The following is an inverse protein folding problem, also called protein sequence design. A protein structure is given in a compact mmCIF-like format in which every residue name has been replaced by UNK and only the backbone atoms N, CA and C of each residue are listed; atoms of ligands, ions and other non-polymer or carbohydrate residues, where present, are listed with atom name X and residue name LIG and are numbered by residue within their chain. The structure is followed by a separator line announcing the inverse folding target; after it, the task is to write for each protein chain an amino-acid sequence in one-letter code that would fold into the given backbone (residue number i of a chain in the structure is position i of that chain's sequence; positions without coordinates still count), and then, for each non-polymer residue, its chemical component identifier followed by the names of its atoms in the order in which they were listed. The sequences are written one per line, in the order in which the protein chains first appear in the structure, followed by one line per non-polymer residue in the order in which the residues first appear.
data_IF_646505483547
#
_entry.id   IF_646505483547
#
_cell.length_a   1.000
_cell.length_b   1.000
_cell.length_c   1.000
_cell.angle_alpha   90.00
_cell.angle_beta   90.00
_cell.angle_gamma   90.00
#
_symmetry.space_group_name_H-M   'P 1'
#
loop_
_entity.id
_entity.type
_entity.pdbx_description
1 polymer ?
#
# COMPACT_ATOMS: atom_id res chain seq x y z
N UNK A 1 -7.38 -0.22 17.97
CA UNK A 1 -6.21 -1.17 17.79
C UNK A 1 -5.73 -0.91 16.34
N UNK A 2 -4.37 -1.27 16.16
CA UNK A 2 -3.58 -1.41 14.89
C UNK A 2 -4.18 -3.26 14.32
N UNK A 3 -4.89 -3.26 13.39
CA UNK A 3 -4.94 -4.72 12.82
C UNK A 3 -4.02 -4.99 11.94
N UNK A 4 -3.01 -4.54 11.78
CA UNK A 4 -1.97 -4.73 11.16
C UNK A 4 -1.19 -5.18 11.98
N UNK A 5 -0.96 -6.69 11.61
CA UNK A 5 0.20 -7.94 12.08
C UNK A 5 1.37 -7.15 12.01
N UNK A 6 1.85 -7.12 13.08
CA UNK A 6 3.63 -6.41 13.24
C UNK A 6 4.70 -7.24 12.80
N UNK A 7 4.50 -8.75 12.65
CA UNK A 7 5.53 -9.53 11.62
C UNK A 7 5.77 -9.74 10.61
N UNK A 8 4.60 -8.97 9.85
CA UNK A 8 4.89 -8.81 8.54
C UNK A 8 5.80 -8.31 7.70
N UNK A 9 5.97 -7.29 8.79
CA UNK A 9 7.00 -6.23 8.61
C UNK A 9 8.27 -6.52 8.30
N UNK A 10 9.07 -7.54 9.13
CA UNK A 10 9.97 -8.24 9.03
C UNK A 10 10.22 -9.44 7.93
N UNK A 11 9.13 -9.56 7.36
CA UNK A 11 8.98 -10.06 5.87
C UNK A 11 9.56 -9.70 4.94
N UNK A 12 9.13 -8.75 4.70
CA UNK A 12 9.81 -7.66 3.83
C UNK A 12 11.17 -7.56 3.70
N UNK A 13 11.53 -7.23 4.82
CA UNK A 13 13.41 -6.98 5.34
C UNK A 13 13.82 -7.94 5.22
N UNK A 14 13.64 -9.67 5.62
CA UNK A 14 13.90 -10.64 5.33
C UNK A 14 13.77 -10.92 3.50
N UNK A 15 12.65 -10.73 2.80
CA UNK A 15 12.70 -11.38 1.59
C UNK A 15 13.72 -10.53 0.25
N UNK A 16 13.53 -8.95 1.04
CA UNK A 16 14.62 -7.84 0.08
C UNK A 16 15.80 -7.91 0.19
N UNK A 17 16.87 -8.57 1.67
CA UNK A 17 17.85 -8.94 1.94
C UNK A 17 18.40 -9.98 1.56
N UNK A 18 17.77 -11.24 1.94
CA UNK A 18 18.06 -12.71 2.05
C UNK A 18 17.52 -13.04 0.03
N UNK A 19 16.80 -12.19 -0.47
CA UNK A 19 16.57 -12.59 -1.95
C UNK A 19 17.52 -12.01 -2.42
N UNK A 20 18.52 -11.35 -1.95
CA UNK A 20 19.96 -11.02 -2.83
C UNK A 20 20.74 -12.34 -2.78
N UNK A 21 20.63 -13.16 -1.80
CA UNK A 21 21.25 -14.59 -2.38
C UNK A 21 20.47 -15.53 -2.53
N UNK A 22 19.44 -15.88 -2.31
CA UNK A 22 18.28 -16.76 -2.71
C UNK A 22 17.65 -16.29 -3.29
N UNK A 23 17.10 -16.32 -5.20
CA UNK A 23 16.33 -15.76 -5.84
C UNK A 23 15.11 -16.83 -5.90
N UNK A 24 14.89 -17.82 -5.33
CA UNK A 24 13.49 -18.61 -5.13
C UNK A 24 12.82 -17.64 -4.30
N UNK A 25 13.28 -16.97 -3.13
CA UNK A 25 12.25 -15.81 -2.57
C UNK A 25 11.52 -15.06 -2.69
N UNK A 26 12.00 -14.95 -4.36
CA UNK A 26 11.29 -13.99 -4.94
C UNK A 26 9.73 -14.60 -5.41
N UNK A 27 9.73 -15.90 -5.70
CA UNK A 27 8.56 -16.60 -6.21
C UNK A 27 7.37 -16.56 -4.74
N UNK A 28 7.83 -16.42 -3.39
CA UNK A 28 6.94 -15.80 -2.22
C UNK A 28 5.91 -14.70 -2.68
N UNK A 29 6.67 -13.40 -3.55
CA UNK A 29 5.95 -12.52 -3.84
C UNK A 29 4.68 -12.72 -4.63
N UNK A 30 4.33 -13.67 -5.71
CA UNK A 30 3.66 -14.03 -6.39
C UNK A 30 2.22 -14.82 -5.56
N UNK A 31 2.62 -15.23 -4.41
CA UNK A 31 1.65 -15.99 -3.63
C UNK A 31 0.96 -14.37 -2.56
N UNK A 32 1.90 -13.54 -2.34
CA UNK A 32 1.34 -12.16 -1.93
C UNK A 32 0.48 -11.16 -2.69
N UNK A 33 0.77 -11.17 -3.96
CA UNK A 33 0.21 -10.60 -5.20
C UNK A 33 -1.24 -11.03 -5.78
N UNK A 34 -1.15 -12.47 -5.53
CA UNK A 34 -2.55 -13.31 -5.62
C UNK A 34 -3.55 -13.02 -4.41
N UNK A 35 -2.90 -13.60 -3.21
CA UNK A 35 -4.16 -12.65 -2.29
C UNK A 35 -4.50 -11.70 -2.61
N UNK A 36 -3.47 -10.41 -2.65
CA UNK A 36 -3.88 -8.90 -2.76
C UNK A 36 -5.10 -9.19 -3.83
N UNK A 37 -4.85 -9.84 -5.37
CA UNK A 37 -5.82 -9.50 -6.13
C UNK A 37 -7.33 -10.27 -5.61
N UNK A 38 -7.42 -11.41 -5.20
CA UNK A 38 -8.31 -12.27 -4.74
C UNK A 38 -8.74 -11.16 -4.09
N UNK A 39 -8.52 -10.79 -2.83
CA UNK A 39 -9.03 -9.63 -1.72
C UNK A 39 -9.57 -8.67 -2.60
N UNK A 40 -8.85 -8.10 -2.90
CA UNK A 40 -9.40 -6.66 -3.99
C UNK A 40 -10.65 -6.99 -4.58
N UNK A 41 -11.06 -8.01 -5.22
CA UNK A 41 -12.20 -8.51 -5.96
C UNK A 41 -13.56 -8.19 -4.50
N UNK A 42 -13.46 -8.76 -3.62
CA UNK A 42 -14.01 -8.82 -2.66
C UNK A 42 -14.42 -7.93 -1.55
N UNK A 43 -13.51 -7.16 -1.18
CA UNK A 43 -13.16 -6.18 0.00
C UNK A 43 -12.18 -4.67 -0.75
N UNK A 44 -11.91 -4.54 -2.00
CA UNK A 44 -11.33 -3.88 -2.34
C UNK A 44 -9.54 -3.41 -1.27
N UNK A 45 -9.27 -2.26 -1.61
CA UNK A 45 -8.06 -2.31 -0.67
C UNK A 45 -8.07 -2.64 0.49
N UNK A 46 -8.89 -3.45 0.91
CA UNK A 46 -8.56 -3.64 2.42
C UNK A 46 -6.92 -4.44 2.77
N UNK A 47 -6.91 -4.94 1.75
CA UNK A 47 -5.44 -6.04 1.92
C UNK A 47 -4.41 -4.81 2.71
N UNK A 48 -4.41 -3.49 2.05
CA UNK A 48 -3.44 -2.29 2.04
C UNK A 48 -3.13 -2.46 3.55
N UNK A 49 -4.50 -2.17 4.19
CA UNK A 49 -4.57 -1.31 5.54
C UNK A 49 -4.64 -2.74 6.45
N UNK A 50 -4.61 -4.20 6.37
CA UNK A 50 -4.52 -5.06 7.61
C UNK A 50 -3.30 -6.06 6.75
N UNK A 51 -3.31 -6.64 5.91
CA UNK A 51 -2.28 -7.62 5.74
C UNK A 51 -1.18 -6.91 4.87
N UNK A 52 -0.66 -5.84 4.31
CA UNK A 52 0.29 -5.56 3.14
C UNK A 52 1.63 -5.56 4.25
N UNK A 53 2.61 -6.22 3.42
CA UNK A 53 3.69 -6.86 4.16
C UNK A 53 4.68 -5.70 5.05
N UNK A 54 4.60 -4.74 3.87
CA UNK A 54 5.29 -3.32 3.31
C UNK A 54 4.66 -1.83 4.11
N UNK A 55 3.31 -2.54 4.28
CA UNK A 55 2.38 -1.61 4.89
C UNK A 55 2.80 -1.31 6.30
N UNK A 56 2.94 -3.01 7.03
CA UNK A 56 3.44 -2.91 8.11
C UNK A 56 4.71 -2.17 8.57
N UNK A 57 6.10 -2.78 7.48
CA UNK A 57 6.88 -2.24 7.65
C UNK A 57 7.04 -0.62 8.18
N UNK A 58 6.61 -0.13 7.00
CA UNK A 58 6.23 1.73 7.20
C UNK A 58 5.73 1.59 8.50
N UNK A 59 4.39 1.27 9.18
CA UNK A 59 3.66 1.71 10.27
C UNK A 59 4.83 1.17 11.51
N UNK A 60 5.04 0.52 11.39
CA UNK A 60 5.88 0.09 13.11
C UNK A 60 7.92 -0.23 12.32
N UNK A 61 8.41 0.20 11.53
CA UNK A 61 9.57 0.34 11.09
C UNK A 61 10.43 1.81 11.14
N UNK A 62 9.10 2.69 10.21
CA UNK A 62 9.79 3.86 9.69
C UNK A 62 8.73 5.11 10.67
N UNK A 63 7.88 4.59 11.20
CA UNK A 63 7.40 5.55 12.39
C UNK A 63 8.12 6.89 13.49
N UNK A 64 9.05 6.13 13.76
CA UNK A 64 9.92 6.58 14.85
C UNK A 64 11.40 7.60 13.77
N UNK A 65 11.39 7.55 12.08
CA UNK A 65 11.94 8.38 11.35
C UNK A 65 10.92 9.29 10.63
N UNK A 66 9.70 8.83 10.84
CA UNK A 66 8.79 9.85 9.97
C UNK A 66 8.60 11.44 10.44
N UNK A 67 8.52 12.23 9.85
CA UNK A 67 8.83 13.35 10.06
C UNK A 67 7.09 13.75 9.99
N UNK A 68 6.30 13.37 9.70
CA UNK A 68 4.69 13.22 9.81
C UNK A 68 4.46 14.65 9.03
N UNK A 69 5.21 14.61 8.08
CA UNK A 69 4.51 15.52 7.33
C UNK A 69 3.25 15.40 6.20
N UNK A 70 2.10 15.99 6.10
CA UNK A 70 1.20 16.02 5.11
C UNK A 70 1.83 15.87 3.78
N UNK A 71 0.85 14.57 3.17
CA UNK A 71 1.48 13.77 1.94
C UNK A 71 0.78 14.72 0.79
N UNK A 72 1.95 15.32 -0.20
CA UNK A 72 1.43 16.15 -0.81
C UNK A 72 0.35 15.48 -1.83
N UNK A 73 -0.57 16.63 -2.40
CA UNK A 73 -2.22 15.83 -3.05
C UNK A 73 -1.52 15.87 -4.45
N UNK A 74 -0.35 16.56 -5.11
CA UNK A 74 0.12 15.62 -6.17
C UNK A 74 0.76 14.16 -6.46
N UNK A 75 0.98 13.72 -5.24
CA UNK A 75 1.32 12.32 -4.93
C UNK A 75 0.26 11.34 -4.83
N UNK A 76 -1.00 11.77 -4.35
CA UNK A 76 -2.25 10.92 -4.50
C UNK A 76 -3.05 11.28 -6.08
N UNK A 77 -2.33 12.27 -7.08
CA UNK A 77 -3.04 12.33 -8.01
C UNK A 77 -3.13 11.31 -9.39
N UNK A 78 -4.29 11.07 -10.23
CA UNK A 78 -4.11 9.88 -10.70
C UNK A 78 -2.84 10.21 -11.92
N UNK A 79 -2.47 11.54 -12.58
CA UNK A 79 -1.43 12.00 -12.96
C UNK A 79 -0.14 11.87 -13.08
N UNK A 80 -0.23 11.48 -11.62
CA UNK A 80 1.46 11.17 -11.09
C UNK A 80 1.37 9.43 -10.88
N UNK A 81 0.26 9.05 -10.39
CA UNK A 81 -0.06 7.32 -10.27
C UNK A 81 0.17 6.66 -11.51
N UNK A 82 -0.77 7.36 -12.72
CA UNK A 82 -0.68 6.17 -13.97
C UNK A 82 0.69 6.45 -14.55
N UNK A 83 1.55 7.61 -14.47
CA UNK A 83 2.95 7.36 -15.16
C UNK A 83 3.74 6.74 -14.61
N UNK A 84 3.67 6.98 -13.19
CA UNK A 84 4.25 6.03 -12.42
C UNK A 84 4.34 4.48 -12.72
N UNK A 85 2.79 4.10 -12.36
CA UNK A 85 2.86 3.17 -12.61
C UNK A 85 2.70 2.54 -14.28
N UNK A 86 3.13 3.03 -15.34
CA UNK A 86 3.17 2.76 -16.46
C UNK A 86 5.12 2.83 -16.66
N UNK A 87 5.64 3.37 -16.15
CA UNK A 87 7.01 3.72 -15.76
C UNK A 87 7.56 2.23 -15.36
N UNK A 88 6.91 2.05 -14.08
CA UNK A 88 7.40 0.61 -13.31
C UNK A 88 6.51 -0.52 -14.18
N UNK A 89 5.60 -0.94 -14.54
CA UNK A 89 5.55 -1.79 -15.20
C UNK A 89 6.59 -2.02 -16.75
N UNK A 90 6.76 -0.79 -17.39
CA UNK A 90 7.55 -0.60 -18.85
C UNK A 90 8.87 -1.06 -18.04
N UNK A 91 9.67 -0.79 -16.67
CA UNK A 91 10.81 -1.28 -16.71
C UNK A 91 10.51 -2.44 -15.99
N UNK A 92 9.74 -3.02 -15.48
CA UNK A 92 9.66 -4.69 -15.53
C UNK A 92 9.55 -5.01 -16.92
N UNK A 93 8.40 -5.16 -17.69
CA UNK A 93 8.44 -5.60 -19.20
C UNK A 93 10.14 -5.43 -19.87
N UNK A 94 10.84 -4.50 -19.50
CA UNK A 94 12.04 -3.89 -20.15
C UNK A 94 13.45 -5.15 -19.74
N UNK A 95 13.09 -5.38 -18.35
CA UNK A 95 14.14 -6.32 -17.74
C UNK A 95 13.91 -7.38 -18.13
N UNK A 96 12.35 -8.15 -18.05
CA UNK A 96 12.25 -9.23 -18.65
C UNK A 96 12.38 -9.75 -19.64
N UNK A 97 12.38 -8.69 -21.14
CA UNK A 97 12.57 -8.92 -22.36
C UNK A 97 14.38 -8.96 -22.42
N UNK A 98 14.91 -8.27 -22.02
CA UNK A 98 16.50 -8.59 -21.40
C UNK A 98 16.81 -9.73 -20.92
N UNK A 99 16.23 -10.51 -20.13
CA UNK A 99 16.65 -11.73 -19.76
C UNK A 99 15.99 -12.74 -20.26
N UNK A 100 14.73 -12.61 -21.31
CA UNK A 100 14.55 -13.69 -21.59
C UNK A 100 15.10 -14.61 -22.94
N UNK A 101 16.19 -13.82 -23.53
CA UNK A 101 17.49 -13.47 -24.24
C UNK A 101 18.56 -14.30 -23.32
N UNK A 102 18.27 -14.45 -22.35
CA UNK A 102 19.34 -15.45 -21.32
C UNK A 102 18.85 -16.85 -21.06
N UNK A 103 19.14 -17.54 -20.97
CA UNK A 103 18.33 -19.43 -21.37
C UNK A 103 17.61 -19.72 -19.70
N UNK A 104 18.09 -19.06 -18.80
CA UNK A 104 18.25 -19.28 -17.44
C UNK A 104 17.00 -18.60 -16.67
N UNK A 105 15.78 -19.00 -16.92
CA UNK A 105 14.62 -18.01 -16.74
C UNK A 105 14.32 -18.04 -15.26
N UNK A 106 14.47 -19.27 -14.41
CA UNK A 106 13.91 -19.03 -13.31
C UNK A 106 14.31 -18.22 -12.05
N UNK A 107 16.27 -18.49 -12.22
CA UNK A 107 16.65 -17.27 -10.95
C UNK A 107 16.32 -16.42 -11.67
N UNK A 108 16.57 -15.51 -12.66
CA UNK A 108 16.86 -14.43 -13.22
C UNK A 108 15.26 -13.92 -12.67
N UNK A 109 13.86 -14.46 -12.95
CA UNK A 109 12.73 -13.82 -12.53
C UNK A 109 12.84 -13.57 -11.03
N UNK A 110 13.61 -14.49 -10.39
CA UNK A 110 13.72 -14.42 -8.97
C UNK A 110 14.02 -13.03 -8.86
N UNK A 111 15.35 -12.76 -9.05
CA UNK A 111 16.37 -11.83 -9.18
C UNK A 111 15.60 -10.08 -8.98
N UNK A 112 14.97 -10.65 -10.51
CA UNK A 112 14.46 -9.01 -10.89
C UNK A 112 12.95 -8.81 -9.86
N UNK A 113 12.31 -9.80 -9.44
CA UNK A 113 11.24 -9.27 -8.41
C UNK A 113 12.10 -8.59 -7.14
N UNK A 114 12.84 -9.42 -6.41
CA UNK A 114 13.98 -8.94 -5.25
C UNK A 114 14.63 -7.94 -5.96
N UNK A 115 15.09 -7.13 -6.75
CA UNK A 115 15.11 -6.05 -7.16
C UNK A 115 14.21 -4.73 -7.05
N UNK A 116 13.05 -5.18 -8.22
CA UNK A 116 12.20 -4.45 -7.77
C UNK A 116 11.57 -3.93 -6.25
N UNK A 117 11.24 -5.12 -5.29
CA UNK A 117 10.71 -5.12 -4.34
C UNK A 117 12.24 -4.26 -3.35
N UNK A 118 12.98 -4.37 -3.79
CA UNK A 118 14.17 -3.83 -2.67
C UNK A 118 14.42 -2.07 -3.26
N UNK A 119 14.21 -1.86 -4.18
CA UNK A 119 14.34 -0.24 -5.01
C UNK A 119 13.35 0.33 -4.75
N UNK A 120 12.11 -0.41 -5.20
CA UNK A 120 10.81 0.38 -4.51
C UNK A 120 10.92 0.74 -2.90
N UNK A 121 11.06 -0.32 -2.10
CA UNK A 121 11.42 -0.45 -0.51
C UNK A 121 12.43 1.06 -0.12
N UNK A 122 13.62 1.00 -0.86
CA UNK A 122 14.27 2.14 -0.44
C UNK A 122 13.12 3.48 -0.96
N UNK A 123 12.87 3.50 -1.97
CA UNK A 123 11.86 4.94 -2.68
C UNK A 123 10.64 4.71 -1.70
N UNK A 124 9.97 4.51 -1.20
CA UNK A 124 8.85 3.94 0.04
C UNK A 124 9.77 4.53 0.93
N UNK A 125 10.92 4.11 1.31
CA UNK A 125 11.29 4.09 2.87
C UNK A 125 11.95 5.83 3.07
N UNK A 126 12.40 5.99 1.88
CA UNK A 126 12.42 8.08 1.88
C UNK A 126 11.13 8.59 2.02
N UNK A 127 10.57 8.42 1.28
CA UNK A 127 9.02 9.06 1.19
C UNK A 127 8.37 8.79 2.63
N UNK A 128 8.24 7.97 3.19
CA UNK A 128 7.84 7.70 4.23
C UNK A 128 8.61 8.47 5.46
N UNK A 129 9.85 8.47 5.63
CA UNK A 129 10.63 9.44 6.45
C UNK A 129 10.69 10.55 6.44
N UNK A 130 11.07 11.41 5.03
CA UNK A 130 10.30 12.60 4.67
C UNK A 130 8.90 13.20 5.21
N UNK A 131 7.78 12.43 4.76
CA UNK A 131 6.68 12.91 5.23
C UNK A 131 5.86 11.93 5.74
N UNK A 132 4.97 10.94 5.70
CA UNK A 132 3.66 9.99 6.57
C UNK A 132 4.29 9.09 5.72
N UNK A 133 4.14 7.91 7.17
CA UNK A 133 4.38 6.48 6.89
C UNK A 133 3.91 6.05 5.63
N UNK A 134 2.39 6.18 5.35
CA UNK A 134 1.67 5.81 4.46
C UNK A 134 2.07 6.77 2.99
N UNK A 135 3.19 7.56 2.87
CA UNK A 135 3.68 8.23 1.37
C UNK A 135 3.23 7.32 0.14
N UNK A 136 3.94 5.93 0.38
CA UNK A 136 4.68 5.26 -0.74
C UNK A 136 3.14 4.81 -0.81
N UNK A 137 2.28 4.06 -0.45
CA UNK A 137 0.73 3.66 -0.13
C UNK A 137 -0.19 4.56 -1.84
N UNK A 138 0.71 5.70 -1.90
CA UNK A 138 -0.60 6.69 -2.16
C UNK A 138 -0.33 6.70 -4.46
N UNK A 139 1.34 6.19 -4.26
CA UNK A 139 2.21 6.03 -5.53
C UNK A 139 2.10 4.54 -5.70
N UNK A 140 1.78 3.66 -4.78
CA UNK A 140 2.24 1.95 -5.27
C UNK A 140 1.33 1.62 -6.33
N UNK A 141 1.82 0.67 -7.56
CA UNK A 141 1.25 0.41 -8.53
C UNK A 141 -0.09 -0.38 -8.27
N UNK A 142 0.33 -1.25 -7.41
CA UNK A 142 -0.50 -2.29 -6.44
C UNK A 142 -1.96 -1.79 -5.83
N UNK A 143 -1.49 -0.74 -5.46
CA UNK A 143 -2.62 -0.26 -4.56
C UNK A 143 -3.25 0.60 -5.71
N UNK A 144 -2.75 0.99 -6.53
CA UNK A 144 -3.27 1.91 -7.99
C UNK A 144 -4.59 0.53 -8.40
N UNK A 145 -3.79 -0.74 -8.89
CA UNK A 145 -4.88 -1.57 -9.20
C UNK A 145 -6.01 -1.75 -8.38
N UNK A 146 -5.64 -2.17 -7.30
CA UNK A 146 -6.56 -2.19 -6.24
C UNK A 146 -7.66 -0.99 -6.27
N UNK A 147 -7.88 0.05 -6.58
CA UNK A 147 -8.61 1.16 -6.69
C UNK A 147 -9.36 1.21 -7.48
N UNK A 148 -8.74 0.61 -8.75
CA UNK A 148 -9.52 0.32 -10.26
C UNK A 148 -10.42 -0.83 -9.89
N UNK A 149 -10.09 -2.11 -9.43
CA UNK A 149 -10.89 -3.12 -9.78
C UNK A 149 -11.52 -3.18 -8.16
N UNK A 150 -11.45 -2.47 -7.15
CA UNK A 150 -12.38 -2.84 -6.01
C UNK A 150 -12.51 -1.51 -5.27
N UNK A 151 -12.55 -0.08 -5.70
CA UNK A 151 -12.82 0.97 -5.30
C UNK A 151 -13.89 1.15 -5.23
N UNK A 152 -14.80 0.72 -4.91
CA UNK A 152 -16.56 0.63 -4.79
C UNK A 152 -17.07 -0.57 -4.03
N UNK A 153 -16.25 -1.25 -3.65
CA UNK A 153 -16.62 -2.45 -2.50
C UNK A 153 -16.51 -2.02 -1.29
N UNK A 154 -16.66 -2.34 -0.24
CA UNK A 154 -17.29 -2.50 1.24
C UNK A 154 -16.60 -0.65 1.54
N UNK A 155 -17.53 0.21 1.20
CA UNK A 155 -17.19 1.86 1.46
C UNK A 155 -17.65 1.73 2.95
N UNK A 156 -16.74 3.03 3.37
CA UNK A 156 -17.04 3.57 4.66
C UNK A 156 -18.61 4.08 4.53
N UNK A 157 -19.47 4.23 5.57
CA UNK A 157 -20.74 4.56 5.44
C UNK A 157 -20.59 5.91 6.33
N UNK A 158 -21.46 6.95 6.48
CA UNK A 158 -21.09 7.78 7.47
C UNK A 158 -22.28 8.18 7.46
N UNK A 159 -23.71 8.25 9.17
CA UNK A 159 -24.21 9.02 9.03
C UNK A 159 -23.88 10.70 9.75
N UNK A 160 -24.56 10.95 8.82
CA UNK A 160 -24.50 12.75 8.66
C UNK A 160 -25.81 13.09 10.26
N UNK A 161 -26.52 12.53 10.47
CA UNK A 161 -26.96 12.82 11.68
C UNK A 161 -26.29 12.92 13.12
N UNK A 162 -25.79 11.95 13.31
CA UNK A 162 -25.14 11.84 14.82
C UNK A 162 -23.76 12.06 14.48
N UNK A 163 -23.62 12.86 13.02
CA UNK A 163 -21.77 13.23 13.23
C UNK A 163 -21.86 14.35 13.71
N UNK A 164 -21.16 14.64 14.67
CA UNK A 164 -20.78 15.73 15.24
C UNK A 164 -19.26 17.12 15.03
N UNK A 165 -18.56 16.40 14.08
CA UNK A 165 -17.68 17.46 12.95
C UNK A 165 -16.28 17.50 13.82
N UNK A 166 -16.24 16.73 14.59
CA UNK A 166 -15.07 16.76 15.67
C UNK A 166 -13.74 16.09 15.05
N UNK A 167 -13.74 15.99 13.73
CA UNK A 167 -12.52 16.01 12.09
C UNK A 167 -11.76 15.06 13.13
N UNK A 168 -11.84 13.83 14.17
CA UNK A 168 -10.96 13.01 15.03
C UNK A 168 -10.74 11.72 13.49
N UNK A 169 -11.28 11.31 12.78
CA UNK A 169 -11.54 10.56 11.60
C UNK A 169 -10.02 10.62 10.79
N UNK A 170 -10.44 12.31 10.73
CA UNK A 170 -9.42 12.98 9.26
C UNK A 170 -8.06 12.67 9.71
N UNK A 171 -7.97 12.78 11.48
CA UNK A 171 -6.57 13.01 11.73
C UNK A 171 -6.07 11.05 12.26
N UNK A 172 -6.99 10.89 12.47
CA UNK A 172 -6.79 9.19 12.89
C UNK A 172 -6.50 8.60 10.98
N UNK A 173 -6.51 9.02 10.00
CA UNK A 173 -6.84 7.97 8.95
C UNK A 173 -5.34 8.34 8.13
N UNK A 174 -4.60 6.97 8.21
CA UNK A 174 -3.11 7.12 7.87
C UNK A 174 -2.89 7.83 6.41
N UNK A 175 -3.99 7.38 5.22
CA UNK A 175 -4.23 8.01 4.10
C UNK A 175 -4.42 9.70 3.87
N UNK A 176 -4.28 10.03 5.17
CA UNK A 176 -4.89 12.03 5.06
C UNK A 176 -6.27 12.24 4.27
N UNK A 177 -7.31 11.09 4.21
CA UNK A 177 -8.80 11.42 3.07
C UNK A 177 -9.19 12.36 4.26
N UNK A 178 -10.20 12.99 3.96
CA UNK A 178 -11.55 13.90 3.97
C UNK A 178 -12.30 12.94 4.29
N UNK A 179 -12.79 12.12 5.19
CA UNK A 179 -13.41 11.57 5.79
C UNK A 179 -14.85 11.49 5.31
N UNK A 180 -15.01 13.05 5.71
CA UNK A 180 -16.71 13.59 5.56
C UNK A 180 -17.13 14.01 4.32
N UNK A 181 -16.46 14.24 3.74
CA UNK A 181 -16.65 15.11 2.22
C UNK A 181 -16.55 13.45 0.93
N UNK A 182 -15.85 12.78 1.39
CA UNK A 182 -15.33 11.51 0.32
C UNK A 182 -15.39 9.98 1.00
N UNK A 183 -16.53 10.07 2.08
CA UNK A 183 -16.70 8.33 2.30
C UNK A 183 -16.74 7.64 1.51
N UNK A 184 -16.52 8.11 -0.09
CA UNK A 184 -16.66 6.88 -1.03
C UNK A 184 -15.41 6.78 -1.39
N UNK A 185 -14.41 7.67 -1.42
CA UNK A 185 -12.90 7.41 -1.83
C UNK A 185 -12.16 6.08 -1.89
N UNK A 186 -12.13 5.59 -3.20
CA UNK A 186 -11.42 4.51 -3.56
C UNK A 186 -9.97 4.35 -3.22
N UNK A 187 -9.77 5.82 -2.60
CA UNK A 187 -8.15 5.77 -2.02
C UNK A 187 -8.39 5.01 -0.39
N UNK A 188 -9.50 4.92 0.30
CA UNK A 188 -9.62 4.42 1.45
C UNK A 188 -9.09 2.72 1.49
N UNK A 189 -8.32 2.56 2.02
CA UNK A 189 -7.65 1.12 2.66
C UNK A 189 -8.30 0.69 3.69
N UNK A 190 -9.52 0.85 4.28
CA UNK A 190 -10.30 0.49 4.88
C UNK A 190 -9.97 -0.27 6.20
N UNK A 191 -8.91 0.53 6.78
CA UNK A 191 -8.00 -0.21 7.95
C UNK A 191 -9.01 0.16 8.96
N UNK A 192 -10.03 0.90 9.53
CA UNK A 192 -11.13 0.69 10.65
C UNK A 192 -10.42 1.62 11.46
N UNK A 193 -9.26 2.24 11.29
CA UNK A 193 -8.92 3.45 12.46
C UNK A 193 -10.05 4.37 12.96
N UNK A 194 -10.75 4.91 11.74
CA UNK A 194 -11.96 5.77 11.85
C UNK A 194 -12.87 5.57 12.42
N UNK A 195 -13.41 4.42 12.66
CA UNK A 195 -14.46 3.85 13.43
C UNK A 195 -13.92 3.69 14.84
N UNK A 196 -13.37 2.90 14.70
CA UNK A 196 -12.75 2.40 16.22
C UNK A 196 -12.25 4.15 17.20
N UNK A 197 -11.84 5.30 16.19
CA UNK A 197 -11.53 6.73 16.98
C UNK A 197 -12.96 7.76 17.04
N UNK A 198 -14.37 6.89 16.42
CA UNK A 198 -15.42 7.81 16.71
C UNK A 198 -16.12 7.36 18.06
N UNK A 199 -16.39 8.90 18.42
CA UNK A 199 -17.15 9.15 19.99
C UNK A 199 -18.64 9.04 19.95
N UNK A 200 -19.28 9.00 18.53
CA UNK A 200 -20.67 8.67 18.52
C UNK A 200 -20.81 7.12 17.86
N UNK A 201 -19.87 6.50 16.97
CA UNK A 201 -19.86 5.44 16.56
C UNK A 201 -20.72 6.11 14.77
N UNK A 202 -20.65 7.13 14.59
CA UNK A 202 -21.17 7.37 13.22
C UNK A 202 -20.36 6.91 11.91
N UNK A 203 -20.00 5.88 12.10
CA UNK A 203 -18.86 5.53 11.24
C UNK A 203 -18.76 3.96 10.92
N UNK A 204 -19.37 3.57 10.21
CA UNK A 204 -19.51 1.97 9.58
C UNK A 204 -19.11 1.22 8.34
N UNK A 205 -18.58 0.00 7.89
CA UNK A 205 -18.56 -0.45 6.76
C UNK A 205 -19.39 -1.50 7.20
#
# INVERSE_FOLDING_TARGET
MLKITPYLGSLVVIVSLGGLWYPILGYFMFLVMGTLFITSLFRGRWFCGNLCPRGSYFDYGIIKISKKRKIPKILSSMWVRVPAFTLMMALMMYRISVTFAAQNTFELIGTILVSMCLMTTIIGTMLGGYFNTRSWCNACPMGTMQRVIGGNKHQLKMDHESCVDCKLCEKVCPMELEVRDIGNNPDCIKCGRCVDKCPKDSLSF
#
